data_IF_702858485542
#
_entry.id   IF_702858485542
#
_cell.length_a   1.000
_cell.length_b   1.000
_cell.length_c   1.000
_cell.angle_alpha   90.00
_cell.angle_beta   90.00
_cell.angle_gamma   90.00
#
_symmetry.space_group_name_H-M   'P 1'
#
loop_
_entity.id
_entity.type
_entity.pdbx_description
1 polymer ?
#
# COMPACT_ATOMS: atom_id res chain seq x y z
N UNK A 1 -20.16 -17.75 12.91
CA UNK A 1 -19.35 -16.72 12.04
C UNK A 1 -18.59 -17.06 11.07
N UNK A 2 -18.95 -16.09 9.56
CA UNK A 2 -18.26 -16.66 8.22
C UNK A 2 -17.39 -15.47 8.40
N UNK A 3 -16.28 -15.69 8.48
CA UNK A 3 -14.85 -14.92 7.86
C UNK A 3 -14.71 -15.23 6.15
N UNK A 4 -15.83 -13.71 5.56
CA UNK A 4 -15.68 -13.97 3.77
C UNK A 4 -14.09 -13.57 3.60
N UNK A 5 -13.15 -13.82 3.23
CA UNK A 5 -11.98 -13.26 2.89
C UNK A 5 -11.63 -13.31 1.33
N UNK A 6 -12.34 -12.30 0.96
CA UNK A 6 -12.29 -11.87 -0.41
C UNK A 6 -10.54 -11.20 -0.92
N UNK A 7 -9.72 -12.15 -1.32
CA UNK A 7 -8.56 -11.30 -1.23
C UNK A 7 -8.28 -10.68 -2.15
N UNK A 8 -9.35 -9.24 -2.91
CA UNK A 8 -9.19 -8.39 -3.55
C UNK A 8 -8.58 -7.39 -3.04
N UNK A 9 -7.36 -7.33 -3.67
CA UNK A 9 -6.41 -6.04 -3.95
C UNK A 9 -6.30 -5.19 -4.88
N UNK A 10 -5.46 -4.37 -5.04
CA UNK A 10 -5.46 -2.98 -6.13
C UNK A 10 -3.91 -3.24 -5.86
N UNK A 11 -2.81 -3.58 -6.84
CA UNK A 11 -1.53 -2.96 -6.95
C UNK A 11 -1.16 -1.95 -7.51
N UNK A 12 -0.85 -0.46 -7.45
CA UNK A 12 -0.58 0.27 -7.75
C UNK A 12 1.13 0.58 -8.13
N UNK A 13 1.71 0.31 -9.35
CA UNK A 13 3.18 0.46 -9.88
C UNK A 13 3.62 1.71 -9.58
N UNK A 14 4.68 1.98 -8.80
CA UNK A 14 5.36 3.60 -8.76
C UNK A 14 7.08 2.97 -8.44
N UNK A 15 7.70 4.02 -9.02
CA UNK A 15 9.32 4.23 -9.24
C UNK A 15 9.18 4.23 -8.11
N UNK A 16 9.33 5.61 -7.27
CA UNK A 16 9.04 5.93 -5.83
C UNK A 16 8.22 5.30 -4.87
N UNK A 17 8.46 4.55 -4.22
CA UNK A 17 7.07 4.03 -3.58
C UNK A 17 6.82 5.16 -2.28
N UNK A 18 8.02 5.07 -1.77
CA UNK A 18 8.12 6.35 -0.53
C UNK A 18 7.31 7.69 -1.24
N UNK A 19 7.46 8.26 -2.03
CA UNK A 19 7.01 9.77 -2.37
C UNK A 19 5.22 9.10 -2.24
N UNK A 20 5.19 8.33 -3.22
CA UNK A 20 4.01 7.98 -3.51
C UNK A 20 3.26 7.78 -2.31
N UNK A 21 3.67 7.03 -1.36
CA UNK A 21 2.72 7.03 0.25
C UNK A 21 2.89 8.37 0.46
N UNK A 22 3.99 9.29 0.89
CA UNK A 22 3.54 10.46 1.52
C UNK A 22 2.82 11.33 0.33
N UNK A 23 2.20 11.17 -0.81
CA UNK A 23 0.87 11.75 -1.67
C UNK A 23 0.03 11.29 -0.96
N UNK A 24 0.18 9.82 -0.94
CA UNK A 24 -1.31 9.35 -0.72
C UNK A 24 -1.63 9.31 1.20
N UNK A 25 -1.00 9.87 1.89
CA UNK A 25 -0.97 9.91 3.07
C UNK A 25 -1.32 11.81 3.44
N UNK A 26 -0.91 12.53 2.39
CA UNK A 26 -1.40 13.77 2.13
C UNK A 26 -2.68 14.48 1.49
N UNK A 27 -3.12 13.06 0.81
CA UNK A 27 -4.76 13.19 0.62
C UNK A 27 -5.59 12.51 1.38
N UNK A 28 -5.33 12.19 2.59
CA UNK A 28 -6.12 11.65 3.53
C UNK A 28 -6.10 10.02 3.46
N UNK A 29 -5.50 9.78 2.26
CA UNK A 29 -5.29 7.96 2.25
C UNK A 29 -4.03 7.55 3.01
N UNK A 30 -4.57 7.69 4.68
CA UNK A 30 -3.46 7.04 5.44
C UNK A 30 -2.48 6.04 4.86
N UNK A 31 -1.33 5.71 5.50
CA UNK A 31 -0.52 4.25 4.86
C UNK A 31 -0.07 3.68 5.96
N UNK A 32 -0.33 2.18 6.07
CA UNK A 32 0.16 1.37 6.76
C UNK A 32 1.51 1.27 6.88
N UNK A 33 2.50 2.07 8.04
CA UNK A 33 3.73 2.00 7.79
C UNK A 33 4.33 0.65 8.37
N UNK A 34 3.56 -0.25 9.57
CA UNK A 34 3.79 -1.26 10.04
C UNK A 34 4.05 -2.36 8.78
N UNK A 35 3.22 -2.27 7.78
CA UNK A 35 3.08 -3.19 6.89
C UNK A 35 4.31 -2.90 5.49
N UNK A 36 5.09 -1.55 5.70
CA UNK A 36 6.03 -1.67 4.61
C UNK A 36 7.57 -2.34 4.74
N UNK A 37 7.72 -2.72 3.36
CA UNK A 37 8.81 -3.77 3.02
C UNK A 37 9.82 -2.78 2.64
N UNK A 38 11.28 -2.92 2.65
CA UNK A 38 12.35 -2.33 2.14
C UNK A 38 12.97 -3.40 0.99
N UNK A 39 13.43 -3.23 0.08
CA UNK A 39 14.56 -3.93 -0.81
C UNK A 39 15.78 -4.02 0.11
N UNK A 40 16.96 -4.61 -0.55
CA UNK A 40 18.32 -4.65 0.30
C UNK A 40 18.78 -3.48 -0.18
N UNK A 41 18.81 -2.77 -1.13
CA UNK A 41 19.17 -1.26 -1.38
C UNK A 41 18.54 -0.13 -0.54
N UNK A 42 17.49 -0.45 0.39
CA UNK A 42 17.13 0.27 0.75
C UNK A 42 15.82 1.48 0.69
N UNK A 43 15.56 1.26 -0.30
CA UNK A 43 14.48 1.34 -1.31
C UNK A 43 12.77 0.82 -0.61
N UNK A 44 12.05 1.29 -0.50
CA UNK A 44 10.19 1.16 -0.65
C UNK A 44 10.07 0.07 -1.38
N UNK A 45 10.23 -1.30 -0.82
CA UNK A 45 9.63 -2.42 -2.12
C UNK A 45 8.07 -2.07 -1.91
N UNK A 46 7.24 -2.57 -0.73
CA UNK A 46 5.94 -2.07 -0.74
C UNK A 46 5.44 -1.91 -0.04
N UNK A 47 3.80 -0.97 0.32
CA UNK A 47 3.76 -0.85 1.59
C UNK A 47 2.14 -0.52 1.10
N UNK A 48 1.04 -0.73 1.79
CA UNK A 48 -0.29 -1.26 2.33
C UNK A 48 -1.01 0.30 2.17
N UNK A 49 -1.94 0.57 1.99
CA UNK A 49 -2.38 2.20 2.31
C UNK A 49 -3.57 1.36 3.59
N UNK A 50 -4.20 1.92 4.76
CA UNK A 50 -4.92 1.82 5.74
C UNK A 50 -6.14 2.06 5.07
N UNK A 51 -6.95 2.82 4.41
CA UNK A 51 -8.28 2.74 3.32
C UNK A 51 -8.09 1.61 2.54
N UNK A 52 -9.49 1.16 2.55
CA UNK A 52 -9.77 0.57 1.38
C UNK A 52 -10.69 1.10 0.63
N UNK A 53 -10.58 0.91 -0.94
CA UNK A 53 -11.71 1.66 -1.94
C UNK A 53 -12.39 1.10 -2.15
N UNK A 54 -14.03 1.23 -2.04
CA UNK A 54 -14.76 -0.25 -3.02
C UNK A 54 -14.73 -1.42 -2.11
N UNK A 55 -14.45 -1.79 -1.12
CA UNK A 55 -14.16 -2.79 -0.63
C UNK A 55 -12.31 -3.36 -1.06
N UNK A 56 -11.90 -3.02 -1.46
CA UNK A 56 -10.17 -3.17 -2.09
C UNK A 56 -9.04 -2.98 -1.50
N UNK A 57 -8.42 -3.96 -0.97
CA UNK A 57 -7.14 -3.48 -0.10
C UNK A 57 -6.49 -2.60 -1.11
N UNK A 58 -5.69 -1.23 -1.29
CA UNK A 58 -4.74 -1.46 -1.57
C UNK A 58 -3.61 -1.24 -1.60
N UNK A 59 -2.24 -1.56 -2.59
CA UNK A 59 -1.01 -1.84 -1.86
C UNK A 59 -0.23 -1.16 -3.19
N UNK A 60 1.14 -0.42 -2.74
CA UNK A 60 1.87 0.05 -4.05
C UNK A 60 3.01 -0.48 -3.60
N UNK A 61 3.64 -0.73 -4.89
CA UNK A 61 4.62 -1.77 -5.06
C UNK A 61 5.72 -1.11 -6.07
N UNK A 62 6.95 -1.03 -5.80
CA UNK A 62 7.97 -0.93 -6.60
C UNK A 62 8.07 -1.63 -8.01
N UNK A 63 8.35 -1.10 -8.92
CA UNK A 63 8.74 -1.91 -10.25
C UNK A 63 9.92 -1.57 -10.63
#
# INVERSE_FOLDING_TARGET
MFILAFFFYIAIGAHDVAKAAEFFEMRGMGVKKDSATYNEDGTMKFIYLDKMIAGFAIHLKQY
#
